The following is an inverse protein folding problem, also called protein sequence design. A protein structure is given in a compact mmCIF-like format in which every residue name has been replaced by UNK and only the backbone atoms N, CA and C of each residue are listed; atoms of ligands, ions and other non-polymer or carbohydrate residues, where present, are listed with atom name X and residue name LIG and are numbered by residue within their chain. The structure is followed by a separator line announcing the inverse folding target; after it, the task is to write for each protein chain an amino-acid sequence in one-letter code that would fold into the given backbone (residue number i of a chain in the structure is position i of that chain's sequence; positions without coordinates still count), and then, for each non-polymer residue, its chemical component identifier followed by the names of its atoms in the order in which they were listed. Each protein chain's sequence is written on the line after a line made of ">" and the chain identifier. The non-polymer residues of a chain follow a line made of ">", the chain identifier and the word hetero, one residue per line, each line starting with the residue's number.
data_IF_073960357662
#
_entry.id   IF_073960357662
#
_cell.length_a   1.000
_cell.length_b   1.000
_cell.length_c   1.000
_cell.angle_alpha   90.00
_cell.angle_beta   90.00
_cell.angle_gamma   90.00
#
_symmetry.space_group_name_H-M   'P 1'
#
loop_
_entity.id
_entity.type
_entity.pdbx_description
1 polymer ?
#
# COMPACT_ATOMS: atom_id res chain seq x y z
N UNK A 1 -14.14 -24.78 8.79
CA UNK A 1 -13.58 -23.54 9.17
C UNK A 1 -14.07 -22.48 9.59
N UNK A 2 -14.27 -22.15 10.97
CA UNK A 2 -15.22 -20.89 11.41
C UNK A 2 -15.04 -19.68 10.69
N UNK A 3 -15.96 -19.09 9.65
CA UNK A 3 -16.13 -18.11 9.08
C UNK A 3 -15.35 -17.07 10.16
N UNK A 4 -14.53 -15.81 10.37
CA UNK A 4 -14.70 -14.78 10.71
C UNK A 4 -15.76 -13.51 10.88
N UNK A 5 -16.15 -13.73 11.76
CA UNK A 5 -17.32 -12.20 11.53
C UNK A 5 -16.63 -10.63 12.27
N UNK A 6 -17.19 -9.69 11.55
CA UNK A 6 -16.08 -8.50 12.29
C UNK A 6 -17.50 -7.72 12.62
N UNK A 7 -17.56 -6.88 13.63
CA UNK A 7 -18.04 -5.64 14.27
C UNK A 7 -17.15 -4.41 14.53
N UNK A 8 -17.61 -3.02 13.91
CA UNK A 8 -16.85 -2.04 14.42
C UNK A 8 -17.38 -1.41 15.49
N UNK A 9 -19.27 -2.01 16.11
CA UNK A 9 -19.64 -1.20 17.13
C UNK A 9 -20.16 -2.06 18.40
N UNK A 10 -20.11 -3.16 18.53
CA UNK A 10 -20.49 -4.10 19.63
C UNK A 10 -18.99 -5.49 19.89
N UNK A 11 -18.50 -5.28 20.63
CA UNK A 11 -17.65 -7.11 20.98
C UNK A 11 -18.55 -7.68 21.02
N UNK A 12 -18.14 -9.17 20.37
CA UNK A 12 -18.80 -10.45 20.74
C UNK A 12 -18.60 -11.50 22.16
N UNK A 13 -19.50 -11.72 22.50
CA UNK A 13 -19.42 -12.06 24.03
C UNK A 13 -18.39 -12.71 24.12
N UNK A 14 -17.54 -12.91 25.30
CA UNK A 14 -16.38 -13.89 26.07
C UNK A 14 -15.06 -13.45 24.74
N UNK A 15 -15.10 -12.85 23.96
CA UNK A 15 -14.08 -12.60 22.77
C UNK A 15 -13.29 -11.49 23.81
N UNK A 16 -11.73 -11.59 23.95
CA UNK A 16 -11.22 -10.54 24.83
C UNK A 16 -10.97 -9.40 23.55
N UNK A 17 -10.06 -7.99 24.13
CA UNK A 17 -9.86 -6.97 23.33
C UNK A 17 -8.44 -6.27 24.08
N UNK A 18 -8.35 -5.49 23.58
CA UNK A 18 -6.85 -5.15 24.04
C UNK A 18 -7.18 -4.11 25.31
N UNK A 19 -8.33 -3.46 25.27
CA UNK A 19 -8.83 -2.79 26.14
C UNK A 19 -8.89 -3.00 27.63
N UNK A 20 -9.62 -4.39 27.57
CA UNK A 20 -9.86 -5.02 28.76
C UNK A 20 -9.25 -6.16 29.08
N UNK A 21 -8.28 -6.38 28.44
CA UNK A 21 -7.55 -7.76 28.05
C UNK A 21 -5.85 -7.46 27.97
N UNK A 22 -4.83 -6.38 28.38
CA UNK A 22 -3.95 -5.49 28.28
C UNK A 22 -2.50 -6.67 28.26
N UNK A 23 -2.63 -7.69 29.52
CA UNK A 23 -1.92 -8.66 29.51
C UNK A 23 -2.24 -9.92 28.00
N UNK A 24 -2.70 -9.90 27.60
CA UNK A 24 -2.85 -10.62 26.27
C UNK A 24 -2.12 -9.90 24.82
N UNK A 25 -1.45 -8.75 25.44
CA UNK A 25 -0.52 -8.04 23.90
C UNK A 25 1.08 -8.47 24.11
N UNK A 26 1.41 -8.73 24.03
CA UNK A 26 2.54 -9.69 24.00
C UNK A 26 3.59 -8.92 23.17
N UNK A 27 3.05 -8.64 21.66
CA UNK A 27 3.71 -8.31 20.66
C UNK A 27 3.69 -6.79 20.60
N UNK A 28 2.83 -5.90 20.24
CA UNK A 28 2.50 -4.42 20.39
C UNK A 28 1.23 -3.80 20.84
N UNK A 29 1.38 -3.09 21.74
CA UNK A 29 0.32 -2.34 22.22
C UNK A 29 -0.19 -1.25 21.50
N UNK A 30 -1.87 -0.92 21.57
CA UNK A 30 -2.05 0.23 21.03
C UNK A 30 -1.68 1.51 21.62
N UNK A 31 -1.50 2.96 20.61
CA UNK A 31 -1.24 4.24 21.52
C UNK A 31 -2.89 4.54 21.40
N UNK A 32 -3.26 4.47 20.45
CA UNK A 32 -5.20 5.15 20.40
C UNK A 32 -5.79 4.32 19.25
N UNK A 33 -7.13 4.00 19.63
CA UNK A 33 -8.06 3.46 19.65
C UNK A 33 -7.90 1.96 18.68
N UNK A 34 -6.67 1.37 18.45
CA UNK A 34 -6.75 0.08 18.33
C UNK A 34 -6.54 -1.15 19.06
N UNK A 35 -8.11 -0.89 20.12
CA UNK A 35 -7.51 -1.63 21.44
C UNK A 35 -9.23 -2.76 21.21
N UNK A 36 -9.95 -3.17 20.42
CA UNK A 36 -10.67 -3.98 20.23
C UNK A 36 -10.29 -5.50 20.16
N UNK A 37 -10.18 -6.07 18.93
CA UNK A 37 -10.00 -7.50 19.36
C UNK A 37 -8.73 -7.92 19.25
N UNK A 38 -8.07 -8.92 19.87
CA UNK A 38 -6.68 -9.34 20.04
C UNK A 38 -6.25 -10.60 18.86
N UNK A 39 -5.22 -10.55 17.53
CA UNK A 39 -4.37 -11.29 16.84
C UNK A 39 -3.18 -11.17 16.94
N UNK A 40 -2.86 -12.22 17.48
CA UNK A 40 -1.00 -12.62 17.28
C UNK A 40 -0.90 -11.42 18.61
N UNK A 41 -1.18 -11.42 19.85
CA UNK A 41 -0.74 -10.24 20.50
C UNK A 41 -1.06 -9.06 20.31
N UNK A 42 -1.38 -8.37 19.56
CA UNK A 42 -1.70 -7.02 18.89
C UNK A 42 -2.84 -6.90 19.00
N UNK A 43 -3.41 -5.77 19.06
CA UNK A 43 -4.83 -5.44 19.64
C UNK A 43 -5.34 -4.75 17.51
N UNK A 44 -6.43 -4.90 17.17
CA UNK A 44 -6.87 -4.57 16.31
C UNK A 44 -8.41 -2.90 16.27
N UNK A 45 -8.78 -2.80 14.91
CA UNK A 45 -9.49 -2.03 14.94
C UNK A 45 -10.72 -3.03 14.39
N UNK A 46 -11.69 -3.05 15.11
CA UNK A 46 -12.80 -3.72 15.16
C UNK A 46 -12.84 -4.99 15.85
N UNK A 47 -14.23 -5.63 16.00
CA UNK A 47 -14.51 -6.91 17.16
C UNK A 47 -14.36 -7.91 16.17
N UNK A 48 -13.90 -8.84 16.47
CA UNK A 48 -13.57 -10.33 15.66
C UNK A 48 -13.83 -11.21 16.56
N UNK A 49 -14.68 -12.21 16.09
CA UNK A 49 -14.70 -13.71 16.39
C UNK A 49 -14.80 -14.61 15.09
N UNK A 50 -14.31 -16.05 15.15
CA UNK A 50 -13.93 -17.00 14.50
C UNK A 50 -12.48 -16.83 14.08
N UNK A 51 -12.33 -17.50 13.05
CA UNK A 51 -11.23 -17.50 12.42
C UNK A 51 -10.50 -18.67 12.59
N UNK A 52 -10.08 -19.36 13.33
CA UNK A 52 -9.41 -20.49 14.47
C UNK A 52 -7.96 -20.53 13.78
N UNK A 53 -7.82 -21.59 12.84
CA UNK A 53 -6.50 -21.86 12.15
C UNK A 53 -6.11 -21.15 11.19
N UNK A 54 -7.26 -19.81 10.99
CA UNK A 54 -6.89 -19.00 9.53
C UNK A 54 -6.19 -17.97 10.18
N UNK A 55 -6.43 -17.35 11.79
CA UNK A 55 -5.68 -16.48 12.18
C UNK A 55 -4.49 -16.26 12.07
N UNK A 56 -3.95 -15.04 11.08
CA UNK A 56 -2.86 -14.77 10.40
C UNK A 56 -2.07 -14.68 11.86
N UNK A 57 -0.04 -14.40 11.84
CA UNK A 57 0.87 -13.93 12.56
C UNK A 57 1.42 -12.95 11.78
N UNK A 58 1.16 -11.80 11.98
CA UNK A 58 1.61 -10.50 11.61
C UNK A 58 3.29 -10.68 10.70
N UNK A 59 3.91 -11.24 11.45
CA UNK A 59 5.45 -11.53 10.74
C UNK A 59 5.26 -12.73 9.83
N UNK A 60 4.20 -12.90 9.26
CA UNK A 60 4.17 -14.04 8.26
C UNK A 60 3.32 -13.35 7.22
N UNK A 61 3.07 -12.15 7.13
CA UNK A 61 2.05 -11.81 5.91
C UNK A 61 3.23 -11.70 4.67
N UNK A 62 3.64 -10.91 4.60
CA UNK A 62 4.35 -10.06 3.52
C UNK A 62 4.77 -11.20 2.76
N UNK A 63 5.79 -12.59 3.33
CA UNK A 63 6.22 -13.49 2.71
C UNK A 63 5.16 -14.44 2.38
N UNK A 64 3.60 -14.72 2.98
CA UNK A 64 2.72 -15.59 2.43
C UNK A 64 2.19 -14.99 0.99
N UNK A 65 1.83 -13.19 1.08
CA UNK A 65 1.33 -13.04 -0.11
C UNK A 65 2.41 -12.57 -0.79
N UNK A 66 4.23 -12.49 -0.90
CA UNK A 66 4.79 -12.43 -1.75
C UNK A 66 5.25 -14.09 -2.43
N UNK A 67 4.77 -14.90 -1.72
CA UNK A 67 4.77 -16.57 -2.22
C UNK A 67 3.94 -16.96 -3.04
N UNK A 68 2.79 -16.54 -2.52
CA UNK A 68 1.23 -16.69 -3.78
C UNK A 68 1.07 -15.76 -4.56
N UNK A 69 1.99 -14.32 -4.78
CA UNK A 69 2.58 -13.65 -6.00
C UNK A 69 3.32 -14.48 -7.15
N UNK A 70 4.58 -14.90 -6.49
CA UNK A 70 5.49 -15.32 -7.19
C UNK A 70 4.92 -16.51 -7.93
N UNK A 71 3.66 -17.37 -6.99
CA UNK A 71 3.39 -18.85 -7.84
C UNK A 71 2.17 -18.21 -9.15
N UNK A 72 1.59 -17.35 -8.83
CA UNK A 72 0.88 -16.86 -9.48
C UNK A 72 1.64 -16.77 -11.00
N UNK A 73 2.64 -15.56 -11.02
CA UNK A 73 3.52 -15.17 -11.97
C UNK A 73 4.33 -15.86 -12.73
N UNK A 74 4.59 -17.77 -11.94
CA UNK A 74 4.79 -18.73 -12.77
C UNK A 74 3.97 -19.65 -13.61
N UNK A 75 2.77 -19.71 -12.72
CA UNK A 75 1.76 -19.94 -13.55
C UNK A 75 0.97 -19.28 -14.41
N UNK A 76 1.36 -17.92 -15.02
CA UNK A 76 1.00 -17.50 -15.76
C UNK A 76 1.92 -16.55 -16.54
N UNK A 77 2.97 -17.50 -16.90
CA UNK A 77 4.09 -16.94 -17.32
C UNK A 77 4.03 -16.69 -18.91
N UNK A 78 3.79 -18.17 -19.53
CA UNK A 78 3.41 -17.83 -20.94
C UNK A 78 2.03 -17.49 -21.77
N UNK A 79 1.52 -16.60 -20.77
CA UNK A 79 0.13 -16.13 -21.27
C UNK A 79 0.27 -14.34 -20.63
N UNK A 80 -0.47 -13.54 -21.53
CA UNK A 80 -0.87 -11.99 -20.71
C UNK A 80 -1.43 -12.92 -19.53
N UNK A 81 -0.77 -11.59 -18.40
CA UNK A 81 -1.79 -11.52 -16.97
C UNK A 81 -1.38 -10.35 -16.80
N UNK A 82 -3.02 -9.83 -15.78
CA UNK A 82 -2.74 -8.75 -14.44
C UNK A 82 -2.61 -9.35 -13.56
N UNK A 83 -1.58 -8.15 -12.44
CA UNK A 83 -1.85 -8.62 -11.15
C UNK A 83 -1.85 -7.26 -10.51
N UNK A 84 -3.07 -7.61 -9.65
CA UNK A 84 -2.96 -6.17 -8.74
C UNK A 84 -2.19 -6.79 -7.27
N UNK A 85 -1.51 -6.18 -6.76
CA UNK A 85 -0.76 -6.64 -5.72
C UNK A 85 -0.68 -5.35 -4.16
N UNK A 86 -1.34 -5.81 -3.67
CA UNK A 86 -1.94 -4.95 -2.48
C UNK A 86 -0.63 -5.72 -1.17
N UNK A 87 -0.05 -4.73 -0.79
CA UNK A 87 1.17 -5.02 0.44
C UNK A 87 0.28 -4.51 1.56
N UNK A 88 0.36 -5.55 2.35
CA UNK A 88 0.10 -4.96 3.94
C UNK A 88 1.32 -3.45 4.26
N UNK A 89 2.53 -3.90 4.03
CA UNK A 89 3.59 -2.93 4.52
C UNK A 89 3.37 -1.53 3.90
N UNK A 90 3.89 -0.37 4.38
CA UNK A 90 4.13 -0.56 5.89
C UNK A 90 2.99 0.20 6.55
N UNK A 91 1.63 -0.09 6.24
CA UNK A 91 0.74 0.21 7.38
C UNK A 91 0.84 -0.51 8.75
N UNK A 92 0.02 0.44 9.60
CA UNK A 92 -0.24 -0.90 11.00
C UNK A 92 -0.99 -1.75 11.09
N UNK A 93 -0.68 -2.50 11.81
CA UNK A 93 0.13 -2.58 12.71
C UNK A 93 1.57 -3.05 11.91
N UNK A 94 2.61 -2.20 12.52
CA UNK A 94 4.44 -2.65 11.73
C UNK A 94 4.72 -3.91 12.68
N UNK A 95 4.79 -4.79 12.35
CA UNK A 95 5.44 -6.16 12.75
C UNK A 95 5.59 -6.84 11.99
N UNK A 96 7.30 -6.52 11.39
CA UNK A 96 7.44 -7.15 10.27
C UNK A 96 8.56 -8.65 10.88
N UNK A 97 8.72 -9.42 10.10
CA UNK A 97 9.28 -10.58 9.87
C UNK A 97 10.58 -10.26 10.87
N UNK A 98 11.11 -11.28 12.09
CA UNK A 98 12.30 -11.66 12.82
C UNK A 98 13.24 -11.31 11.82
N UNK A 99 14.04 -11.47 10.50
CA UNK A 99 14.97 -11.35 9.76
C UNK A 99 15.15 -9.21 9.48
N UNK A 100 13.73 -8.87 9.72
CA UNK A 100 13.70 -7.28 9.39
C UNK A 100 14.01 -6.58 10.57
N UNK A 101 13.47 -7.84 11.91
CA UNK A 101 13.17 -6.97 13.15
C UNK A 101 14.62 -6.23 13.94
N UNK A 102 14.56 -4.83 14.53
CA UNK A 102 15.79 -4.28 15.15
C UNK A 102 17.41 -4.46 14.19
N UNK A 103 16.62 -4.12 13.23
CA UNK A 103 17.84 -3.83 11.55
C UNK A 103 18.10 -2.35 11.20
N UNK A 104 16.56 -1.88 11.42
CA UNK A 104 16.65 -0.55 10.85
C UNK A 104 16.65 0.57 12.07
N UNK A 105 17.78 1.82 12.04
CA UNK A 105 18.01 2.43 12.84
C UNK A 105 16.38 3.62 12.97
N UNK A 106 15.18 3.71 12.24
CA UNK A 106 13.80 3.97 12.76
C UNK A 106 13.17 3.03 12.86
N UNK A 107 13.45 2.56 13.92
CA UNK A 107 12.83 1.26 14.77
C UNK A 107 11.88 0.28 13.65
N UNK A 108 10.65 -0.36 13.94
CA UNK A 108 9.64 -1.17 13.33
C UNK A 108 8.96 -0.86 12.27
N UNK A 109 8.82 0.89 12.14
CA UNK A 109 8.61 1.34 10.69
C UNK A 109 9.76 1.18 9.55
N UNK A 110 11.01 1.75 10.05
CA UNK A 110 12.17 1.42 9.02
C UNK A 110 12.03 0.10 8.75
N UNK A 111 12.13 -0.89 9.67
CA UNK A 111 12.02 -2.51 9.84
C UNK A 111 11.22 -2.74 8.31
N UNK A 112 9.72 -2.13 8.96
CA UNK A 112 8.94 -2.99 7.99
C UNK A 112 9.10 -2.18 6.48
N UNK A 113 9.36 -0.96 6.39
CA UNK A 113 9.90 -0.33 4.65
C UNK A 113 11.08 -1.51 4.31
N UNK A 114 11.59 -1.88 4.91
CA UNK A 114 13.16 -2.82 4.25
C UNK A 114 12.55 -4.09 4.22
N UNK A 115 11.07 -4.58 4.53
CA UNK A 115 10.30 -5.54 4.41
C UNK A 115 9.74 -5.53 3.12
N UNK A 116 8.83 -4.28 2.58
CA UNK A 116 8.51 -3.96 1.76
C UNK A 116 9.30 -3.98 0.58
N UNK A 117 10.64 -3.23 0.57
CA UNK A 117 11.71 -3.37 -0.35
C UNK A 117 12.19 -4.83 -0.66
N UNK A 118 12.31 -5.84 0.63
CA UNK A 118 12.46 -7.27 0.13
C UNK A 118 11.53 -7.70 -0.85
N UNK A 119 9.92 -7.46 -0.80
CA UNK A 119 9.06 -8.06 -1.03
C UNK A 119 9.27 -7.69 -2.88
N UNK A 120 9.17 -6.58 -3.16
CA UNK A 120 8.96 -5.52 -4.41
C UNK A 120 10.81 -6.64 -4.51
N UNK A 121 11.55 -6.49 -4.52
CA UNK A 121 12.65 -7.42 -4.82
C UNK A 121 12.64 -8.63 -5.55
N UNK A 122 11.75 -9.47 -4.48
CA UNK A 122 11.26 -11.04 -4.65
C UNK A 122 10.49 -11.20 -6.20
N UNK A 123 9.44 -10.06 -6.29
CA UNK A 123 8.71 -10.22 -7.61
C UNK A 123 10.00 -9.68 -9.07
N UNK A 124 10.58 -8.77 -8.40
CA UNK A 124 11.11 -8.28 -9.57
C UNK A 124 12.50 -9.61 -10.18
N UNK A 125 12.85 -9.75 -9.23
CA UNK A 125 14.14 -11.35 -9.46
C UNK A 125 13.34 -12.40 -10.18
N UNK A 126 12.04 -12.41 -9.78
CA UNK A 126 11.48 -13.71 -10.19
C UNK A 126 10.90 -13.72 -11.58
N UNK A 127 10.68 -12.20 -12.09
CA UNK A 127 10.46 -12.01 -13.36
C UNK A 127 12.00 -11.84 -14.30
N UNK A 128 12.82 -11.77 -13.80
CA UNK A 128 14.10 -12.03 -14.18
C UNK A 128 14.47 -12.92 -14.63
N UNK A 129 14.53 -14.02 -13.48
CA UNK A 129 14.51 -15.63 -13.46
C UNK A 129 13.45 -16.34 -14.91
N UNK A 130 12.81 -15.63 -15.13
CA UNK A 130 11.55 -16.25 -15.86
C UNK A 130 11.69 -15.42 -17.27
N UNK A 131 13.03 -14.05 -17.41
CA UNK A 131 13.23 -14.03 -18.79
C UNK A 131 11.64 -12.75 -19.32
N UNK A 132 10.91 -12.76 -18.10
CA UNK A 132 9.75 -12.10 -18.30
C UNK A 132 9.56 -10.30 -18.56
N UNK A 133 11.12 -9.53 -17.72
CA UNK A 133 11.22 -8.30 -17.29
C UNK A 133 11.39 -7.49 -18.53
N UNK A 134 11.60 -7.64 -19.37
CA UNK A 134 11.67 -6.55 -20.77
C UNK A 134 10.02 -6.45 -21.15
N UNK A 135 8.86 -7.44 -20.88
CA UNK A 135 7.88 -6.73 -21.38
C UNK A 135 6.66 -6.93 -20.42
N UNK A 136 7.60 -6.73 -19.33
CA UNK A 136 6.24 -6.60 -18.20
C UNK A 136 6.44 -5.27 -17.45
N UNK A 137 5.04 -4.32 -17.71
CA UNK A 137 4.86 -3.31 -17.02
C UNK A 137 4.76 -3.15 -15.40
N UNK A 138 5.45 -2.97 -14.62
CA UNK A 138 5.29 -1.98 -13.23
C UNK A 138 4.92 -1.29 -13.10
N UNK A 139 4.32 -1.19 -11.99
CA UNK A 139 3.60 -0.10 -11.44
C UNK A 139 3.66 0.09 -10.24
N UNK A 140 4.54 0.86 -9.17
CA UNK A 140 4.46 0.79 -8.14
C UNK A 140 4.16 2.24 -7.38
N UNK A 141 3.22 2.02 -6.52
CA UNK A 141 2.48 3.36 -5.58
C UNK A 141 2.09 3.01 -4.27
N UNK A 142 1.30 4.13 -3.66
CA UNK A 142 0.79 3.66 -2.44
C UNK A 142 -0.84 4.65 -2.77
N UNK A 143 -1.76 3.75 -1.97
CA UNK A 143 -2.91 4.52 -1.67
C UNK A 143 -3.08 6.10 -0.82
N UNK A 144 -1.99 6.46 -0.42
CA UNK A 144 -2.68 7.76 0.05
C UNK A 144 -1.34 8.11 0.96
N UNK A 145 -1.03 9.27 0.80
CA UNK A 145 0.30 9.63 1.76
C UNK A 145 0.76 9.12 3.11
N UNK A 146 1.98 9.66 3.25
CA UNK A 146 1.97 8.89 4.99
C UNK A 146 1.67 9.55 6.33
N UNK A 147 1.62 8.34 6.78
CA UNK A 147 1.08 8.62 8.47
C UNK A 147 2.22 7.97 9.71
N UNK A 148 2.71 8.32 10.51
CA UNK A 148 3.71 8.17 11.17
C UNK A 148 3.09 7.12 12.61
N UNK A 149 2.34 7.80 13.39
CA UNK A 149 2.06 7.21 14.66
C UNK A 149 0.12 7.02 14.13
N UNK A 150 0.11 5.67 13.47
CA UNK A 150 -1.03 5.45 13.33
C UNK A 150 -2.06 4.64 14.52
N UNK A 151 -1.82 4.78 15.81
CA UNK A 151 -2.33 4.01 16.58
C UNK A 151 -1.42 3.00 17.08
N UNK A 152 -0.15 3.10 17.17
CA UNK A 152 0.15 1.38 17.59
C UNK A 152 1.54 2.74 18.69
N UNK A 153 1.92 2.14 19.49
CA UNK A 153 3.35 2.27 20.39
C UNK A 153 4.59 1.44 19.75
N UNK A 154 4.98 2.00 18.69
CA UNK A 154 5.82 0.89 17.81
C UNK A 154 6.87 1.86 17.85
N UNK A 155 7.10 3.17 18.65
CA UNK A 155 7.86 4.45 18.59
C UNK A 155 8.59 5.11 17.02
N UNK A 156 7.60 5.51 16.36
CA UNK A 156 7.69 5.74 14.84
C UNK A 156 7.98 7.11 15.06
N UNK A 157 7.22 8.02 16.11
CA UNK A 157 7.92 9.11 15.72
C UNK A 157 9.51 9.45 16.65
N UNK A 158 9.79 8.89 17.53
CA UNK A 158 10.60 9.14 18.52
C UNK A 158 11.74 8.43 17.85
N UNK A 159 11.91 7.26 16.34
CA UNK A 159 12.61 6.72 16.09
C UNK A 159 12.84 7.49 14.23
N UNK A 160 11.99 8.75 14.27
CA UNK A 160 12.28 9.32 13.13
C UNK A 160 13.52 9.40 11.65
N UNK A 161 14.94 9.17 13.05
CA UNK A 161 16.27 9.76 12.53
C UNK A 161 16.06 10.59 11.48
N UNK A 162 15.53 11.86 11.09
CA UNK A 162 15.57 12.96 10.55
C UNK A 162 14.87 12.13 9.50
N UNK A 163 14.22 11.34 9.24
CA UNK A 163 13.14 10.84 7.71
C UNK A 163 12.19 11.87 8.10
N UNK A 164 11.74 12.21 6.85
CA UNK A 164 10.67 13.32 6.69
C UNK A 164 9.64 12.47 5.52
N UNK A 165 8.65 12.00 6.19
CA UNK A 165 7.94 10.64 5.64
C UNK A 165 7.27 11.70 4.46
N UNK A 166 6.59 12.64 4.32
CA UNK A 166 5.95 13.74 3.61
C UNK A 166 6.71 14.21 2.60
N UNK A 167 8.42 14.60 2.70
CA UNK A 167 9.17 15.11 2.23
C UNK A 167 9.22 16.50 2.87
N UNK A 168 9.00 17.88 1.12
CA UNK A 168 9.01 18.57 1.40
C UNK A 168 6.96 19.01 1.89
N UNK A 169 6.27 18.52 1.18
CA UNK A 169 4.93 18.44 1.23
C UNK A 169 4.23 18.76 2.58
N UNK A 170 3.11 19.80 2.73
CA UNK A 170 2.67 19.99 4.07
C UNK A 170 1.41 18.82 3.72
N UNK A 171 1.13 18.49 5.60
CA UNK A 171 -0.06 17.73 5.74
C UNK A 171 0.68 15.60 5.69
N UNK A 172 -0.59 15.03 5.92
CA UNK A 172 0.19 13.43 5.85
C UNK A 172 -1.51 12.95 5.42
N UNK A 173 -1.36 11.73 5.32
CA UNK A 173 -2.65 10.73 5.31
C UNK A 173 -3.72 11.55 6.14
N UNK A 174 -4.64 11.26 5.36
CA UNK A 174 -6.23 11.92 5.90
C UNK A 174 -6.40 13.73 6.02
N UNK A 175 -5.49 14.22 5.37
CA UNK A 175 -5.68 15.92 5.08
C UNK A 175 -5.79 15.74 2.89
N UNK A 176 -6.05 16.72 2.77
CA UNK A 176 -5.92 17.16 1.22
C UNK A 176 -5.49 18.28 1.27
N UNK A 177 -3.53 17.99 1.69
CA UNK A 177 -2.85 18.55 1.19
C UNK A 177 -1.61 17.66 0.49
N UNK A 178 -0.47 18.00 -0.04
CA UNK A 178 -0.25 17.26 -0.93
C UNK A 178 0.61 15.89 -0.20
N UNK A 179 0.78 16.58 0.99
CA UNK A 179 1.76 15.39 1.98
C UNK A 179 0.88 14.14 2.57
N UNK A 180 -0.76 14.45 1.79
CA UNK A 180 -1.68 13.10 2.10
C UNK A 180 -2.32 13.13 0.74
N UNK A 181 -2.01 13.39 -0.30
CA UNK A 181 -2.69 13.22 -1.34
C UNK A 181 -1.47 13.03 -2.62
N UNK A 182 -0.43 13.50 -2.28
CA UNK A 182 0.77 12.93 -3.51
C UNK A 182 1.66 11.63 -3.02
N UNK A 183 1.23 10.42 -3.88
CA UNK A 183 1.92 9.72 -3.54
C UNK A 183 3.38 8.95 -4.29
N UNK A 184 4.11 8.54 -3.82
CA UNK A 184 5.02 8.36 -4.66
C UNK A 184 4.29 7.40 -6.04
N UNK A 185 5.20 7.34 -7.65
CA UNK A 185 4.57 6.47 -8.88
C UNK A 185 5.87 6.19 -9.32
N UNK A 186 6.12 4.60 -9.04
CA UNK A 186 7.98 4.59 -9.54
C UNK A 186 7.05 3.48 -11.32
N UNK A 187 7.07 3.23 -12.09
CA UNK A 187 6.70 2.73 -13.44
C UNK A 187 8.40 2.28 -14.18
N UNK A 188 8.08 0.99 -14.18
CA UNK A 188 9.51 -0.08 -15.12
C UNK A 188 8.60 -0.39 -16.10
N UNK A 189 9.42 -0.53 -17.24
CA UNK A 189 8.57 -1.36 -18.37
C UNK A 189 10.01 -1.25 -19.59
N UNK A 190 11.17 -1.97 -19.23
CA UNK A 190 12.47 -1.74 -20.40
C UNK A 190 12.25 -2.09 -21.52
N UNK A 191 11.48 -2.71 -22.14
CA UNK A 191 10.92 -2.85 -23.85
C UNK A 191 10.48 -1.14 -24.18
N UNK A 192 9.33 -0.69 -23.33
CA UNK A 192 9.06 0.26 -23.49
C UNK A 192 9.46 2.03 -23.32
N UNK A 193 10.22 1.77 -22.05
CA UNK A 193 10.63 3.10 -21.30
C UNK A 193 12.22 2.96 -21.65
N UNK A 194 12.78 3.87 -22.90
CA UNK A 194 13.92 3.78 -23.18
C UNK A 194 14.90 5.01 -22.67
N UNK A 195 14.10 5.95 -21.71
CA UNK A 195 15.15 6.98 -21.28
C UNK A 195 14.31 7.24 -19.72
N UNK A 196 15.36 7.22 -18.49
CA UNK A 196 14.75 6.75 -17.16
C UNK A 196 15.25 8.47 -16.71
N UNK A 197 14.61 9.03 -16.03
CA UNK A 197 14.20 10.57 -15.02
C UNK A 197 13.02 10.60 -14.32
N UNK A 198 12.93 11.51 -13.98
CA UNK A 198 11.98 12.07 -13.27
C UNK A 198 10.92 12.22 -13.97
N UNK A 199 9.87 12.43 -13.36
CA UNK A 199 8.86 13.20 -13.71
C UNK A 199 7.48 13.77 -13.35
N UNK A 200 7.15 15.12 -13.40
CA UNK A 200 6.10 15.93 -12.52
C UNK A 200 5.28 16.38 -13.15
N UNK A 201 4.33 15.49 -14.62
CA UNK A 201 3.34 15.85 -14.79
C UNK A 201 2.67 15.07 -13.74
N UNK A 202 1.41 16.48 -13.39
CA UNK A 202 0.13 15.87 -12.79
C UNK A 202 -0.71 14.69 -13.48
N UNK A 203 -0.68 13.73 -12.41
CA UNK A 203 -1.45 12.49 -13.19
C UNK A 203 -2.39 12.13 -11.72
N UNK A 204 -3.32 11.63 -11.61
CA UNK A 204 -3.90 10.75 -10.64
C UNK A 204 -4.36 9.07 -11.13
N UNK A 205 -4.41 8.67 -9.89
CA UNK A 205 -4.92 6.87 -9.75
C UNK A 205 -5.68 6.46 -10.69
N UNK A 206 -6.89 7.55 -10.17
CA UNK A 206 -8.20 7.01 -11.51
C UNK A 206 -8.01 7.17 -12.99
N UNK A 207 -6.83 7.11 -13.42
CA UNK A 207 -6.32 7.69 -15.08
C UNK A 207 -5.88 6.01 -15.37
N UNK A 208 -5.73 5.01 -14.41
CA UNK A 208 -5.17 3.96 -14.69
C UNK A 208 -5.61 3.43 -15.28
N UNK A 209 -7.30 2.97 -15.03
CA UNK A 209 -8.01 2.31 -15.83
C UNK A 209 -8.28 3.07 -17.65
N UNK A 210 -8.22 4.21 -17.44
CA UNK A 210 -8.33 4.19 -18.72
C UNK A 210 -6.69 4.00 -20.12
N UNK A 211 -6.11 4.58 -18.66
CA UNK A 211 -4.22 4.31 -19.58
C UNK A 211 -4.36 2.91 -19.44
N UNK A 212 -4.74 1.69 -18.83
CA UNK A 212 -4.55 0.15 -19.16
C UNK A 212 -5.23 0.14 -20.19
N UNK A 213 -6.70 0.56 -20.31
CA UNK A 213 -7.99 0.44 -21.41
C UNK A 213 -6.55 0.60 -22.48
N UNK A 214 -6.36 1.82 -22.76
CA UNK A 214 -5.59 1.79 -24.21
C UNK A 214 -4.65 1.09 -24.45
N UNK A 215 -3.87 0.93 -23.18
CA UNK A 215 -2.44 -0.30 -23.03
C UNK A 215 -3.04 -1.61 -24.08
N UNK A 216 -4.21 -1.98 -24.14
CA UNK A 216 -4.31 -3.58 -24.62
C UNK A 216 -5.78 -2.88 -25.53
N UNK A 217 -5.44 -1.80 -25.98
CA UNK A 217 -6.64 -1.75 -27.31
C UNK A 217 -8.30 -1.81 -26.35
N UNK A 218 -8.35 -1.96 -25.27
CA UNK A 218 -9.90 -2.50 -24.71
C UNK A 218 -10.60 -0.90 -25.59
N UNK A 219 -12.01 -1.15 -25.96
CA UNK A 219 -13.27 -0.18 -25.07
C UNK A 219 -13.50 -0.43 -24.29
N UNK A 220 -13.54 0.42 -23.33
CA UNK A 220 -14.31 1.01 -22.14
C UNK A 220 -15.64 1.37 -21.94
N UNK A 221 -16.76 0.24 -22.05
CA UNK A 221 -17.97 0.46 -21.70
C UNK A 221 -18.55 2.27 -21.37
N UNK A 222 -19.35 2.84 -21.73
CA UNK A 222 -19.74 4.15 -22.00
C UNK A 222 -20.21 4.28 -20.27
N UNK A 223 -19.39 5.66 -19.63
CA UNK A 223 -19.49 5.74 -18.20
C UNK A 223 -19.26 4.52 -17.25
N UNK A 224 -18.25 4.22 -18.01
CA UNK A 224 -17.23 3.04 -16.24
C UNK A 224 -15.98 3.97 -16.01
N UNK A 225 -15.71 5.21 -16.72
CA UNK A 225 -14.74 5.56 -16.16
C UNK A 225 -14.70 7.07 -16.70
N UNK A 226 -15.42 7.73 -16.04
CA UNK A 226 -16.21 9.01 -16.46
C UNK A 226 -14.78 10.17 -15.99
N UNK A 227 -13.82 9.79 -14.80
CA UNK A 227 -13.07 10.80 -14.69
C UNK A 227 -11.53 10.09 -14.71
N UNK A 228 -11.68 9.31 -15.37
CA UNK A 228 -10.51 8.39 -16.09
C UNK A 228 -9.85 9.30 -17.83
N UNK A 229 -8.98 9.59 -17.27
CA UNK A 229 -8.27 10.32 -18.79
C UNK A 229 -6.85 9.20 -19.20
N UNK A 230 -6.78 8.65 -20.16
CA UNK A 230 -5.68 8.06 -21.32
C UNK A 230 -4.52 8.67 -20.19
N UNK A 231 -3.78 8.17 -20.09
CA UNK A 231 -2.04 8.80 -19.60
C UNK A 231 -1.24 8.05 -19.99
N UNK A 232 -1.24 6.99 -20.57
CA UNK A 232 -0.36 5.80 -21.03
C UNK A 232 0.83 6.55 -21.23
N UNK A 233 0.75 7.32 -22.29
CA UNK A 233 1.70 8.53 -22.41
C UNK A 233 3.11 9.04 -21.64
N UNK A 234 1.74 9.53 -20.68
CA UNK A 234 2.87 9.65 -19.26
C UNK A 234 3.57 9.00 -18.50
N UNK A 235 2.98 7.67 -18.33
CA UNK A 235 3.70 6.15 -17.98
C UNK A 235 4.53 5.79 -18.36
N UNK A 236 4.90 6.01 -19.55
CA UNK A 236 6.09 5.55 -20.48
C UNK A 236 6.63 6.63 -21.12
N UNK A 237 6.78 7.55 -20.26
CA UNK A 237 7.55 9.01 -20.85
C UNK A 237 7.55 9.65 -22.46
N UNK A 238 6.36 9.07 -22.98
CA UNK A 238 6.30 9.77 -24.32
C UNK A 238 5.30 11.10 -24.48
N UNK A 239 4.38 11.08 -23.36
CA UNK A 239 4.15 12.61 -23.18
C UNK A 239 3.94 13.07 -21.87
N UNK A 240 3.90 14.42 -21.94
CA UNK A 240 4.63 15.28 -20.88
C UNK A 240 3.04 16.21 -20.82
N UNK A 241 1.90 16.33 -21.27
CA UNK A 241 0.83 16.81 -20.81
C UNK A 241 0.29 16.13 -19.23
N UNK A 242 0.09 17.48 -18.73
CA UNK A 242 -0.42 17.57 -17.64
C UNK A 242 -1.53 17.06 -17.72
N UNK A 243 -2.53 16.65 -16.67
CA UNK A 243 -3.54 16.54 -16.10
C UNK A 243 -4.70 17.90 -15.64
N UNK A 244 -5.71 18.52 -16.67
CA UNK A 244 -6.13 19.60 -16.42
C UNK A 244 -6.18 19.99 -14.92
N UNK A 245 -7.09 19.06 -13.80
CA UNK A 245 -7.07 19.50 -12.27
C UNK A 245 -7.29 17.86 -11.72
N UNK A 246 -7.05 17.72 -10.26
CA UNK A 246 -7.82 16.75 -9.86
C UNK A 246 -8.39 17.38 -8.67
N UNK A 247 -9.77 16.26 -8.06
CA UNK A 247 -10.25 16.49 -7.14
C UNK A 247 -10.03 15.97 -6.04
N UNK A 248 -9.74 16.27 -4.76
CA UNK A 248 -9.16 15.11 -3.96
C UNK A 248 -10.20 15.41 -2.55
N UNK A 249 -10.10 14.54 -1.74
CA UNK A 249 -11.07 14.89 -0.45
C UNK A 249 -10.39 14.39 0.97
N UNK A 250 -10.48 15.37 1.68
CA UNK A 250 -9.79 14.75 2.70
C UNK A 250 -10.81 13.98 3.98
N UNK A 251 -10.63 13.37 4.73
CA UNK A 251 -11.11 12.72 5.85
C UNK A 251 -12.55 13.16 6.46
N UNK A 252 -12.26 14.21 6.69
CA UNK A 252 -13.28 15.23 7.41
C UNK A 252 -13.72 16.13 6.20
N UNK A 253 -14.29 15.34 4.83
CA UNK A 253 -14.79 15.43 3.73
C UNK A 253 -14.77 17.12 3.19
N UNK A 254 -13.13 18.28 3.55
CA UNK A 254 -13.02 19.29 2.77
C UNK A 254 -12.42 18.26 1.56
N UNK A 255 -12.98 19.20 0.47
CA UNK A 255 -12.38 18.99 -0.89
C UNK A 255 -11.46 19.68 -1.53
N UNK A 256 -10.93 19.94 -1.98
CA UNK A 256 -9.59 20.63 -2.82
C UNK A 256 -9.62 20.38 -4.67
N UNK A 257 -9.18 21.15 -4.95
CA UNK A 257 -8.65 21.13 -6.35
C UNK A 257 -7.52 21.03 -6.61
N UNK A 258 -6.75 20.37 -7.01
CA UNK A 258 -5.75 20.21 -7.99
C UNK A 258 -5.15 20.61 -9.47
N UNK A 259 -4.28 21.55 -9.59
CA UNK A 259 -3.55 21.62 -10.83
C UNK A 259 -2.18 21.86 -11.04
N UNK A 260 -1.63 21.85 -12.25
CA UNK A 260 -0.11 22.10 -12.54
C UNK A 260 0.40 22.79 -11.24
N UNK A 261 -0.04 23.96 -10.64
CA UNK A 261 0.46 25.40 -10.19
C UNK A 261 -0.56 25.38 -9.08
N UNK A 262 -1.76 25.31 -8.76
CA UNK A 262 -2.25 25.20 -7.64
C UNK A 262 -2.79 23.90 -6.74
#
# INVERSE_FOLDING_TARGET
>A
SDPIEVSYTKNFPGEPTGKDNPELLYNLHPSNGHDMSIVNGISRIGFMKGGGKALWKDENIADSITVHAIDFIKQHKDEPFFMYFATNDVHVPRFPHDRFRGKNPMGLRGDAIAQFDWTVGQLMETLDQLELTENTLIILSSDNGPVVDDGYKDKAEELLNGHTPSGPWRGNKYSAFEGGTAVPVIVRWPQKIKKTGDSDVLMSQIDWLASLGALINARLPKGSAPDSYDRLGNLIGTDKTDRPWIVEQSMNHTLSVRTKDW
#
